data_IF_592352520415
#
_entry.id   IF_592352520415
#
_cell.length_a   1.000
_cell.length_b   1.000
_cell.length_c   1.000
_cell.angle_alpha   90.00
_cell.angle_beta   90.00
_cell.angle_gamma   90.00
#
_symmetry.space_group_name_H-M   'P 1'
#
loop_
_entity.id
_entity.type
_entity.pdbx_description
1 polymer ?
#
# COMPACT_ATOMS: atom_id res chain seq x y z
N UNK A 1 77.62 26.47 -21.29
CA UNK A 1 77.52 25.54 -20.07
C UNK A 1 75.65 26.64 -19.39
N UNK A 2 74.70 25.78 -19.96
CA UNK A 2 73.74 25.25 -19.10
C UNK A 2 74.23 25.10 -17.91
N UNK A 3 73.01 26.18 -16.94
CA UNK A 3 71.28 25.47 -17.50
C UNK A 3 70.83 26.60 -16.05
N UNK A 4 68.88 26.78 -16.70
CA UNK A 4 67.78 26.39 -15.38
C UNK A 4 66.67 26.90 -15.93
N UNK A 5 65.86 26.48 -16.18
CA UNK A 5 64.58 26.57 -16.39
C UNK A 5 63.64 25.70 -15.52
N UNK A 6 63.49 26.53 -14.39
CA UNK A 6 62.42 25.69 -13.00
C UNK A 6 61.05 25.31 -13.99
N UNK A 7 60.62 24.61 -13.87
CA UNK A 7 59.63 24.20 -14.86
C UNK A 7 58.56 23.43 -12.82
N UNK A 8 57.94 24.67 -12.40
CA UNK A 8 56.80 23.98 -10.94
C UNK A 8 55.85 23.30 -12.13
N UNK A 9 55.38 22.16 -11.51
CA UNK A 9 54.14 21.47 -11.91
C UNK A 9 53.39 21.36 -10.63
N UNK A 10 52.56 22.17 -10.90
CA UNK A 10 51.32 22.11 -9.88
C UNK A 10 50.85 20.99 -9.76
N UNK A 11 51.09 19.75 -8.98
CA UNK A 11 50.41 18.62 -8.84
C UNK A 11 48.80 18.73 -8.22
N UNK A 12 47.82 19.32 -8.96
CA UNK A 12 46.34 19.32 -8.21
C UNK A 12 45.64 17.72 -8.23
N UNK A 13 45.71 17.49 -6.84
CA UNK A 13 45.06 15.74 -6.69
C UNK A 13 43.59 16.32 -6.55
N UNK A 14 42.89 15.95 -7.34
CA UNK A 14 41.65 16.34 -7.24
C UNK A 14 40.68 14.78 -6.33
N UNK A 15 40.65 15.31 -4.89
CA UNK A 15 39.70 14.73 -4.42
C UNK A 15 38.65 14.68 -5.06
N UNK A 16 38.15 13.59 -5.39
CA UNK A 16 36.68 13.23 -5.89
C UNK A 16 35.83 12.55 -4.57
N UNK A 17 35.65 13.05 -3.84
CA UNK A 17 34.72 13.02 -2.84
C UNK A 17 33.48 11.95 -3.55
N UNK A 18 33.40 10.60 -3.17
CA UNK A 18 32.47 9.70 -4.18
C UNK A 18 31.27 10.04 -2.92
N UNK A 19 30.40 10.59 -3.46
CA UNK A 19 29.11 11.27 -2.91
C UNK A 19 28.60 9.61 -3.49
N UNK A 20 28.20 8.72 -2.21
CA UNK A 20 27.96 7.14 -1.85
C UNK A 20 26.24 7.91 -2.11
N UNK A 21 25.77 7.71 -3.30
CA UNK A 21 24.44 8.17 -3.42
C UNK A 21 23.95 6.68 -2.98
N UNK A 22 23.06 7.00 -1.92
CA UNK A 22 21.79 5.38 -2.06
C UNK A 22 21.29 4.88 -3.21
N UNK A 23 21.71 3.84 -3.44
CA UNK A 23 20.85 2.83 -4.51
C UNK A 23 19.42 2.49 -3.90
N UNK A 24 18.28 2.80 -4.79
CA UNK A 24 17.03 2.05 -4.55
C UNK A 24 17.01 0.23 -3.59
N UNK A 25 18.13 -0.10 -4.66
CA UNK A 25 18.19 -1.99 -3.85
C UNK A 25 19.01 -1.69 -2.57
N UNK A 26 18.91 -0.68 -2.32
CA UNK A 26 20.19 -0.37 -0.82
C UNK A 26 19.21 -0.21 0.01
N UNK A 27 17.67 1.16 -0.25
CA UNK A 27 16.45 1.52 0.50
C UNK A 27 15.64 0.20 0.87
N UNK A 28 15.84 -0.57 -0.12
CA UNK A 28 14.71 -1.61 -0.04
C UNK A 28 15.63 -2.54 0.96
N UNK A 29 16.51 -3.36 0.97
CA UNK A 29 17.13 -4.15 1.24
C UNK A 29 17.42 -3.84 3.07
N UNK A 30 17.47 -2.33 3.49
CA UNK A 30 17.41 -1.84 4.76
C UNK A 30 16.46 -1.69 5.43
N UNK A 31 15.29 -1.40 4.24
CA UNK A 31 13.37 -1.01 4.77
C UNK A 31 13.13 -2.99 5.04
N UNK A 32 13.67 -4.10 4.15
CA UNK A 32 13.41 -5.42 4.97
C UNK A 32 14.18 -6.13 6.00
N UNK A 33 14.99 -5.59 6.17
CA UNK A 33 16.17 -5.48 7.11
C UNK A 33 15.47 -5.60 8.46
N UNK A 34 15.13 -4.18 8.77
CA UNK A 34 14.96 -3.35 9.61
C UNK A 34 13.42 -4.04 9.86
N UNK A 35 12.24 -3.90 9.32
CA UNK A 35 11.08 -4.58 9.17
C UNK A 35 11.05 -6.50 9.55
N UNK A 36 12.22 -6.97 9.98
CA UNK A 36 12.24 -8.31 10.54
C UNK A 36 12.67 -9.09 9.33
N UNK A 37 12.86 -9.07 7.85
CA UNK A 37 13.88 -9.56 7.21
C UNK A 37 13.40 -10.33 6.00
N UNK A 38 13.53 -10.13 4.94
CA UNK A 38 12.21 -10.30 3.52
C UNK A 38 12.09 -11.82 3.79
N UNK A 39 13.04 -12.72 4.21
CA UNK A 39 12.56 -14.31 4.17
C UNK A 39 11.15 -14.49 5.46
N UNK A 40 11.07 -13.61 6.13
CA UNK A 40 10.07 -13.67 7.18
C UNK A 40 8.64 -13.50 6.65
N UNK A 41 9.10 -11.71 5.84
CA UNK A 41 7.86 -11.64 5.29
C UNK A 41 7.73 -12.53 4.19
N UNK A 42 8.20 -13.01 3.45
CA UNK A 42 7.88 -13.61 2.29
C UNK A 42 6.98 -14.97 2.96
N UNK A 43 6.96 -15.07 3.45
CA UNK A 43 6.57 -16.77 4.51
C UNK A 43 5.00 -16.00 4.91
N UNK A 44 4.44 -14.89 4.70
CA UNK A 44 3.53 -14.68 5.29
C UNK A 44 2.08 -14.73 3.79
N UNK A 45 1.27 -15.60 3.71
CA UNK A 45 0.39 -16.37 3.01
C UNK A 45 -1.32 -15.32 3.43
N UNK A 46 -1.16 -14.80 4.70
CA UNK A 46 -2.15 -14.22 5.02
C UNK A 46 -1.97 -12.58 6.42
N UNK A 47 -3.21 -12.18 6.22
CA UNK A 47 -2.83 -11.35 7.43
C UNK A 47 -4.42 -10.64 7.62
N UNK A 48 -4.61 -10.68 8.88
CA UNK A 48 -5.87 -9.88 9.99
C UNK A 48 -5.37 -8.69 10.37
N UNK A 49 -6.03 -7.45 10.28
CA UNK A 49 -6.18 -6.38 10.72
C UNK A 49 -7.13 -6.47 11.79
N UNK A 50 -7.14 -6.09 12.92
CA UNK A 50 -8.25 -5.67 13.57
C UNK A 50 -8.65 -4.10 13.97
N UNK A 51 -8.59 -3.14 13.28
CA UNK A 51 -8.94 -1.53 13.41
C UNK A 51 -9.98 -1.04 13.51
N UNK A 52 -9.98 0.60 13.75
CA UNK A 52 -10.78 1.42 13.82
C UNK A 52 -10.80 2.57 12.96
N UNK A 53 -11.66 2.78 11.89
CA UNK A 53 -11.42 4.33 11.46
C UNK A 53 -12.46 4.91 11.96
N UNK A 54 -11.45 6.52 12.11
CA UNK A 54 -12.55 7.85 12.91
C UNK A 54 -12.87 8.62 11.72
N UNK A 55 -14.33 8.90 11.65
CA UNK A 55 -14.65 9.62 10.32
C UNK A 55 -15.76 10.65 11.03
N UNK A 56 -14.94 11.62 11.32
CA UNK A 56 -15.63 13.15 11.64
C UNK A 56 -15.89 12.87 13.42
N UNK A 57 -15.11 11.99 14.07
CA UNK A 57 -15.57 11.47 15.48
C UNK A 57 -16.09 10.59 15.79
N UNK A 58 -16.53 9.61 14.60
CA UNK A 58 -17.15 8.21 14.86
C UNK A 58 -16.38 7.38 15.23
N UNK A 59 -16.30 6.07 15.60
CA UNK A 59 -15.30 5.59 15.34
C UNK A 59 -16.24 4.71 14.82
N UNK A 60 -15.81 3.70 13.89
CA UNK A 60 -16.44 2.96 12.90
C UNK A 60 -15.17 1.34 12.83
N UNK A 61 -15.17 0.17 13.97
CA UNK A 61 -14.59 -0.77 13.66
C UNK A 61 -14.77 -1.52 12.85
N UNK A 62 -13.14 -2.16 12.41
CA UNK A 62 -12.77 -2.52 10.59
C UNK A 62 -12.52 -4.29 11.33
N UNK A 63 -12.36 -5.10 9.86
CA UNK A 63 -11.39 -6.03 10.14
C UNK A 63 -11.35 -6.09 8.79
N UNK A 64 -9.76 -6.21 8.57
CA UNK A 64 -9.08 -6.00 7.21
C UNK A 64 -8.36 -7.55 6.69
N UNK A 65 -8.85 -8.24 5.52
CA UNK A 65 -8.09 -9.60 5.52
C UNK A 65 -7.15 -9.68 4.43
N UNK A 66 -6.12 -9.84 3.73
CA UNK A 66 -5.68 -9.81 3.15
C UNK A 66 -4.49 -11.18 3.07
N UNK A 67 -4.75 -11.52 1.91
CA UNK A 67 -3.92 -13.03 1.32
C UNK A 67 -3.00 -12.96 0.34
N UNK A 68 -2.18 -13.98 0.23
CA UNK A 68 -1.19 -13.87 -1.13
C UNK A 68 -2.02 -14.79 -2.52
N UNK A 69 -2.19 -13.81 -3.27
CA UNK A 69 -2.76 -14.53 -4.93
C UNK A 69 -4.04 -13.70 -4.52
N UNK A 70 -3.93 -12.47 -3.92
CA UNK A 70 -4.98 -11.53 -3.56
C UNK A 70 -6.41 -11.49 -3.28
N UNK A 71 -6.76 -12.55 -2.47
CA UNK A 71 -7.99 -12.77 -1.96
C UNK A 71 -7.88 -11.64 -0.75
N UNK A 72 -8.88 -11.18 -0.78
CA UNK A 72 -8.77 -9.76 0.23
C UNK A 72 -10.57 -9.61 0.79
N UNK A 73 -10.82 -9.07 1.76
CA UNK A 73 -12.13 -8.52 1.86
C UNK A 73 -11.65 -7.33 3.43
N UNK A 74 -12.86 -6.07 3.62
CA UNK A 74 -12.54 -5.53 4.52
C UNK A 74 -14.25 -5.63 5.03
N UNK A 75 -14.43 -5.75 6.63
CA UNK A 75 -15.63 -6.18 7.32
C UNK A 75 -15.73 -4.52 7.88
N UNK A 76 -16.67 -4.15 7.56
CA UNK A 76 -17.38 -2.99 8.68
C UNK A 76 -18.29 -3.03 9.05
N UNK A 77 -18.22 -2.65 10.76
CA UNK A 77 -19.39 -2.52 11.83
C UNK A 77 -20.00 -1.38 12.02
N UNK A 78 -20.99 -1.43 11.19
CA UNK A 78 -21.92 0.44 11.23
C UNK A 78 -23.19 0.06 11.86
N UNK A 79 -23.03 0.89 12.96
CA UNK A 79 -24.27 0.62 13.72
C UNK A 79 -24.75 -0.34 14.21
N UNK A 80 -24.06 -1.61 14.02
CA UNK A 80 -24.06 -2.92 14.75
C UNK A 80 -24.52 -3.83 13.33
N UNK A 81 -24.01 -3.24 11.99
CA UNK A 81 -24.54 -3.81 10.95
C UNK A 81 -23.45 -4.20 10.48
N UNK A 82 -23.18 -5.30 9.67
CA UNK A 82 -21.64 -5.72 8.57
C UNK A 82 -22.10 -5.54 7.55
N UNK A 83 -21.09 -4.79 7.06
CA UNK A 83 -20.47 -4.19 5.82
C UNK A 83 -19.54 -4.53 5.34
N UNK A 84 -19.38 -5.37 4.09
CA UNK A 84 -18.67 -6.24 3.43
C UNK A 84 -17.98 -5.07 2.22
N UNK A 85 -16.56 -4.91 2.42
CA UNK A 85 -15.86 -4.16 1.00
C UNK A 85 -15.27 -4.57 0.52
N UNK A 86 -15.04 -4.79 -1.13
CA UNK A 86 -13.49 -5.07 -1.38
C UNK A 86 -13.31 -6.21 -1.45
N UNK A 87 -14.55 -7.07 -1.91
CA UNK A 87 -14.59 -8.47 -0.85
C UNK A 87 -13.93 -9.12 -2.11
N UNK A 88 -12.97 -10.08 -2.19
CA UNK A 88 -12.41 -10.57 -4.08
C UNK A 88 -11.99 -11.98 -3.41
N UNK A 89 -12.66 -12.36 -4.17
CA UNK A 89 -11.88 -14.34 -4.09
C UNK A 89 -10.78 -14.70 -5.20
N UNK A 90 -10.44 -13.61 -6.11
CA UNK A 90 -9.52 -14.33 -7.00
C UNK A 90 -10.13 -14.31 -8.40
N UNK A 91 -11.30 -13.92 -8.60
CA UNK A 91 -12.29 -13.53 -9.64
C UNK A 91 -13.63 -12.98 -9.61
N UNK A 92 -14.06 -12.58 -8.97
CA UNK A 92 -15.15 -11.67 -8.82
C UNK A 92 -15.02 -10.66 -7.62
N UNK A 93 -15.30 -10.10 -7.78
CA UNK A 93 -15.18 -8.32 -6.72
C UNK A 93 -16.41 -7.86 -6.60
N UNK A 94 -17.03 -7.70 -5.60
CA UNK A 94 -17.75 -7.28 -4.68
C UNK A 94 -17.92 -6.35 -3.55
N UNK A 95 -18.92 -5.91 -3.14
CA UNK A 95 -19.04 -5.51 -2.03
C UNK A 95 -20.48 -4.49 -1.48
N UNK A 96 -20.83 -3.96 -0.37
CA UNK A 96 -22.16 -3.48 0.13
C UNK A 96 -22.52 -1.87 -0.60
N UNK A 97 -23.23 -1.79 -0.72
CA UNK A 97 -23.79 -0.62 -1.39
C UNK A 97 -24.52 0.05 0.29
N UNK A 98 -23.21 1.10 0.54
CA UNK A 98 -23.40 2.18 1.93
C UNK A 98 -25.13 2.25 1.88
N UNK A 99 -25.62 2.98 1.18
CA UNK A 99 -27.26 3.27 0.72
C UNK A 99 -28.25 1.80 1.10
N UNK A 100 -28.14 1.20 0.02
CA UNK A 100 -29.49 0.39 -0.20
C UNK A 100 -28.93 -0.78 0.76
N UNK A 101 -27.17 -1.61 1.14
CA UNK A 101 -27.16 -1.97 2.19
C UNK A 101 -27.20 -3.61 1.17
N UNK A 102 -27.53 -3.91 -0.08
CA UNK A 102 -26.80 -4.58 -0.68
C UNK A 102 -25.87 -5.00 -1.34
N UNK A 103 -25.62 -6.32 -1.40
CA UNK A 103 -24.34 -6.66 -2.49
C UNK A 103 -24.77 -6.58 -3.64
N UNK A 104 -23.10 -5.90 -4.74
CA UNK A 104 -23.46 -5.35 -5.75
C UNK A 104 -21.70 -5.49 -6.41
N UNK A 105 -21.82 -6.25 -7.30
CA UNK A 105 -20.61 -7.01 -8.09
C UNK A 105 -19.92 -5.66 -8.74
N UNK A 106 -18.71 -5.51 -8.85
CA UNK A 106 -17.80 -4.04 -9.23
C UNK A 106 -18.12 -4.71 -10.87
N UNK A 107 -17.51 -3.89 -12.13
CA UNK A 107 -17.65 -4.22 -13.18
C UNK A 107 -16.78 -4.73 -13.16
N UNK A 108 -16.16 -5.40 -14.95
CA UNK A 108 -15.59 -5.94 -15.44
C UNK A 108 -14.27 -5.18 -15.41
N UNK A 109 -14.03 -4.13 -15.61
CA UNK A 109 -12.62 -3.60 -15.11
C UNK A 109 -11.86 -3.06 -14.05
N UNK A 110 -13.29 -2.28 -13.41
CA UNK A 110 -12.25 -2.38 -11.72
C UNK A 110 -11.85 -3.61 -11.05
N UNK A 111 -12.20 -5.08 -11.33
CA UNK A 111 -12.33 -5.97 -10.72
C UNK A 111 -10.83 -6.88 -11.83
N UNK A 112 -10.53 -6.51 -13.47
CA UNK A 112 -9.18 -6.80 -14.10
C UNK A 112 -8.65 -6.02 -13.54
N UNK A 113 -8.33 -4.56 -12.94
CA UNK A 113 -7.62 -3.94 -12.59
C UNK A 113 -6.72 -4.59 -10.52
N UNK A 114 -7.94 -4.83 -10.01
CA UNK A 114 -8.03 -5.63 -8.75
C UNK A 114 -7.38 -6.88 -8.82
N UNK A 115 -7.26 -7.62 -9.76
CA UNK A 115 -6.88 -8.87 -10.21
C UNK A 115 -5.03 -8.18 -10.40
N UNK A 116 -4.81 -7.73 -11.04
CA UNK A 116 -3.06 -7.31 -11.07
C UNK A 116 -2.59 -6.56 -9.92
N UNK A 117 -3.45 -6.78 -8.73
CA UNK A 117 -2.89 -6.41 -7.08
C UNK A 117 -2.36 -7.71 -6.46
N UNK A 118 -2.60 -9.08 -7.18
CA UNK A 118 -2.81 -10.14 -6.59
C UNK A 118 -0.78 -10.71 -6.58
N UNK A 119 -0.35 -9.54 -6.79
CA UNK A 119 1.03 -9.71 -7.01
C UNK A 119 1.55 -8.61 -5.89
N UNK A 120 0.80 -7.89 -5.03
CA UNK A 120 1.33 -7.27 -4.12
C UNK A 120 1.52 -7.12 -2.50
N UNK A 121 0.69 -8.61 -2.46
CA UNK A 121 1.00 -8.84 -1.22
C UNK A 121 2.14 -9.92 -0.73
N UNK A 122 2.76 -9.48 0.87
CA UNK A 122 2.47 -8.56 1.80
C UNK A 122 3.30 -7.45 1.30
N UNK A 123 4.26 -7.10 0.18
CA UNK A 123 4.85 -6.24 0.16
C UNK A 123 5.19 -5.65 -1.33
N UNK A 124 4.45 -4.92 -2.09
CA UNK A 124 4.86 -4.65 -3.56
C UNK A 124 6.16 -4.85 -3.93
N UNK A 125 7.16 -4.26 -3.41
CA UNK A 125 8.49 -4.33 -3.60
C UNK A 125 9.38 -5.66 -3.80
N UNK A 126 8.52 -6.64 -3.01
CA UNK A 126 8.56 -7.95 -2.80
C UNK A 126 9.24 -8.36 -4.12
N UNK A 127 10.49 -8.62 -4.73
CA UNK A 127 10.82 -9.86 -6.16
C UNK A 127 10.25 -8.46 -7.28
N UNK A 128 10.42 -7.03 -6.95
CA UNK A 128 9.71 -6.21 -8.22
C UNK A 128 10.52 -6.25 -8.87
N UNK A 129 11.41 -6.89 -9.71
CA UNK A 129 11.87 -6.60 -11.11
C UNK A 129 11.58 -7.92 -11.77
N UNK A 130 11.11 -9.34 -10.93
CA UNK A 130 10.80 -10.06 -11.55
C UNK A 130 9.12 -10.31 -12.12
N UNK A 131 8.37 -8.90 -11.51
CA UNK A 131 7.14 -8.46 -11.65
C UNK A 131 7.31 -7.43 -12.45
N UNK A 132 8.07 -7.11 -12.89
CA UNK A 132 8.73 -6.11 -14.60
C UNK A 132 8.42 -4.98 -13.80
N UNK A 133 8.04 -4.55 -12.09
CA UNK A 133 7.78 -3.47 -11.94
C UNK A 133 9.51 -2.21 -12.06
N UNK A 134 8.85 -1.05 -12.07
CA UNK A 134 10.21 -0.11 -11.75
C UNK A 134 10.08 0.61 -11.09
N UNK A 135 11.52 0.91 -10.24
CA UNK A 135 11.82 1.52 -8.79
C UNK A 135 12.77 2.32 -8.85
N UNK A 136 11.95 3.77 -8.75
CA UNK A 136 13.16 4.61 -8.92
C UNK A 136 13.66 5.44 -7.76
N UNK A 137 14.62 5.96 -7.14
CA UNK A 137 14.88 6.52 -6.23
C UNK A 137 14.94 8.19 -6.89
N UNK A 138 13.77 8.94 -6.63
CA UNK A 138 13.66 10.12 -6.97
C UNK A 138 14.13 11.79 -6.23
N UNK A 139 14.93 11.37 -5.30
CA UNK A 139 15.75 12.02 -4.07
C UNK A 139 15.34 12.01 -2.85
N UNK A 140 15.58 12.94 -2.25
CA UNK A 140 15.00 13.13 -0.99
C UNK A 140 13.56 14.19 -0.72
N UNK A 141 12.93 13.86 0.30
CA UNK A 141 11.96 15.02 0.34
C UNK A 141 11.45 15.13 2.26
N UNK A 142 10.98 16.33 2.47
CA UNK A 142 10.53 16.45 3.94
C UNK A 142 9.03 15.76 4.10
N UNK A 143 8.36 14.96 4.82
CA UNK A 143 7.45 14.72 5.05
C UNK A 143 6.69 15.23 6.59
N UNK A 144 6.17 15.78 6.78
CA UNK A 144 5.75 16.34 8.52
C UNK A 144 7.05 16.42 8.68
N UNK A 145 7.90 17.11 8.59
CA UNK A 145 9.33 17.57 9.10
C UNK A 145 10.25 16.54 9.26
N UNK A 146 9.46 15.34 8.62
CA UNK A 146 10.96 14.38 8.75
C UNK A 146 11.37 14.20 7.26
N UNK A 147 12.77 14.34 7.60
CA UNK A 147 13.30 13.78 5.65
C UNK A 147 13.61 12.27 5.44
N UNK A 148 13.28 12.00 4.26
CA UNK A 148 12.75 10.97 3.57
C UNK A 148 13.15 10.95 2.04
N UNK A 149 13.46 9.29 1.94
CA UNK A 149 13.77 8.56 0.70
C UNK A 149 12.34 8.37 -0.52
N UNK A 150 12.58 9.75 -1.42
CA UNK A 150 11.01 9.57 -2.57
C UNK A 150 11.43 8.79 -3.51
N UNK A 151 10.67 7.52 -3.54
CA UNK A 151 10.69 6.10 -4.19
C UNK A 151 9.21 6.23 -5.12
N UNK A 152 9.38 6.36 -6.17
CA UNK A 152 8.65 6.04 -7.23
C UNK A 152 8.36 4.50 -7.71
N UNK A 153 7.19 4.13 -7.46
CA UNK A 153 6.66 2.93 -8.28
C UNK A 153 5.81 2.91 -8.85
N UNK A 154 6.57 2.34 -10.29
CA UNK A 154 5.61 1.68 -11.27
C UNK A 154 4.87 0.17 -11.36
N UNK A 155 3.95 0.01 -11.77
CA UNK A 155 3.27 -1.51 -11.79
C UNK A 155 2.52 -1.53 -12.94
N UNK A 156 2.59 -2.62 -13.11
CA UNK A 156 1.30 -2.84 -14.68
C UNK A 156 0.36 -1.81 -14.70
N UNK A 157 0.23 -1.79 -16.40
CA UNK A 157 -0.80 -0.77 -16.92
C UNK A 157 -1.79 -1.36 -16.23
N UNK A 158 -2.93 -0.37 -15.58
CA UNK A 158 -4.25 -0.67 -15.01
C UNK A 158 -5.25 0.11 -16.35
N UNK A 159 -6.63 -0.05 -16.64
CA UNK A 159 -7.47 0.10 -17.32
C UNK A 159 -8.22 1.33 -16.91
N UNK A 160 -8.12 2.34 -17.07
CA UNK A 160 -9.17 3.76 -16.41
C UNK A 160 -10.19 4.33 -18.13
N UNK A 161 -11.31 3.99 -17.56
CA UNK A 161 -12.13 4.36 -18.74
C UNK A 161 -11.68 4.17 -20.04
N UNK A 162 -11.53 2.57 -20.31
CA UNK A 162 -11.02 1.65 -21.68
C UNK A 162 -9.85 2.23 -22.07
N UNK A 163 -8.94 2.93 -21.28
CA UNK A 163 -7.90 2.85 -21.78
C UNK A 163 -6.55 2.72 -20.79
N UNK A 164 -5.40 2.24 -21.51
CA UNK A 164 -4.32 1.88 -20.69
C UNK A 164 -3.43 2.78 -20.04
N UNK A 165 -2.92 2.69 -18.23
CA UNK A 165 -2.54 4.09 -18.41
C UNK A 165 -1.32 3.41 -17.06
N UNK A 166 -0.46 3.83 -16.63
CA UNK A 166 0.85 3.36 -15.57
C UNK A 166 0.15 3.63 -14.28
N UNK A 167 0.07 2.56 -13.51
CA UNK A 167 -0.60 2.51 -12.10
C UNK A 167 0.96 3.25 -11.63
N UNK A 168 0.82 3.71 -10.91
CA UNK A 168 1.97 5.31 -10.04
C UNK A 168 1.67 5.29 -8.70
N UNK A 169 2.42 4.82 -7.83
CA UNK A 169 2.97 5.17 -6.25
C UNK A 169 4.30 5.51 -6.14
N UNK A 170 3.69 6.95 -5.01
CA UNK A 170 5.04 7.42 -4.78
C UNK A 170 5.52 7.21 -3.16
N UNK A 171 6.45 6.68 -2.55
CA UNK A 171 7.04 5.78 -1.04
C UNK A 171 7.63 6.97 -0.50
N UNK A 172 7.10 7.08 0.58
CA UNK A 172 8.29 8.22 1.20
C UNK A 172 9.01 7.11 2.58
N UNK A 173 9.63 6.93 2.34
CA UNK A 173 10.95 5.97 3.51
C UNK A 173 11.80 7.00 4.66
N UNK A 174 11.55 6.97 5.68
CA UNK A 174 12.16 7.33 6.35
C UNK A 174 13.77 7.71 6.54
N UNK A 175 14.63 8.60 6.36
CA UNK A 175 15.89 8.06 6.22
C UNK A 175 16.74 7.77 7.24
N UNK A 176 16.04 7.23 8.98
CA UNK A 176 16.35 6.73 9.32
C UNK A 176 16.35 5.03 9.80
N UNK A 177 15.19 5.01 9.92
CA UNK A 177 14.73 3.43 9.96
C UNK A 177 14.10 2.89 8.16
N UNK A 178 14.11 3.48 7.33
CA UNK A 178 14.16 3.14 6.14
C UNK A 178 12.84 2.30 6.19
N UNK A 179 11.59 3.05 6.72
CA UNK A 179 9.99 2.22 6.69
C UNK A 179 9.29 3.56 5.92
N UNK A 180 8.57 2.86 5.01
CA UNK A 180 7.68 4.02 4.38
C UNK A 180 6.72 5.00 5.01
N UNK A 181 6.63 5.79 5.64
CA UNK A 181 5.77 6.77 6.56
C UNK A 181 4.76 6.91 5.73
N UNK A 182 4.79 7.25 4.56
CA UNK A 182 3.77 8.21 3.56
C UNK A 182 3.87 7.30 2.51
N UNK A 183 2.59 7.03 1.21
CA UNK A 183 2.23 6.93 0.01
C UNK A 183 1.48 7.42 -0.66
N UNK A 184 1.51 8.27 -1.72
CA UNK A 184 1.05 9.30 -2.35
C UNK A 184 0.60 8.57 -3.80
N UNK A 185 -0.65 8.50 -4.38
CA UNK A 185 -1.21 8.27 -5.84
C UNK A 185 -2.42 9.12 -6.18
N UNK A 186 -2.27 8.88 -7.71
CA UNK A 186 -3.24 9.65 -8.31
C UNK A 186 -4.48 9.03 -8.27
N UNK A 187 -5.43 9.73 -7.76
CA UNK A 187 -7.08 8.98 -8.00
C UNK A 187 -7.44 9.24 -9.89
N UNK A 188 -8.04 7.82 -10.22
CA UNK A 188 -7.73 7.90 -11.21
C UNK A 188 -9.36 7.75 -11.50
N UNK A 189 -10.15 7.08 -11.00
CA UNK A 189 -11.35 7.48 -11.10
C UNK A 189 -12.38 8.17 -10.54
N UNK A 190 -14.01 7.90 -10.64
CA UNK A 190 -15.08 8.44 -9.55
C UNK A 190 -14.64 10.49 -9.64
N UNK A 191 -15.49 10.42 -8.65
CA UNK A 191 -15.88 11.70 -7.84
C UNK A 191 -13.94 12.91 -7.45
N UNK A 192 -13.43 11.70 -6.98
CA UNK A 192 -11.50 12.50 -6.82
C UNK A 192 -10.79 12.22 -7.92
N UNK A 193 -10.99 11.75 -9.32
CA UNK A 193 -10.31 11.80 -10.19
C UNK A 193 -9.21 13.20 -10.37
N UNK A 194 -7.79 12.84 -10.35
CA UNK A 194 -6.99 13.99 -10.40
C UNK A 194 -6.20 14.64 -8.92
N UNK A 195 -7.28 14.35 -8.12
CA UNK A 195 -6.71 14.26 -6.68
C UNK A 195 -5.06 13.52 -6.20
N UNK A 196 -4.77 14.14 -5.37
CA UNK A 196 -3.90 13.17 -5.04
C UNK A 196 -4.24 12.69 -3.51
N UNK A 197 -4.66 10.99 -3.57
CA UNK A 197 -4.73 10.50 -2.20
C UNK A 197 -3.13 10.50 -2.04
N UNK A 198 -3.26 10.30 -0.09
CA UNK A 198 -2.41 10.24 0.93
C UNK A 198 -2.80 9.38 1.40
N UNK A 199 -1.90 8.44 2.04
CA UNK A 199 -1.73 6.84 3.13
C UNK A 199 -0.59 7.69 3.82
N UNK A 200 -0.54 8.06 5.44
CA UNK A 200 0.51 8.11 6.01
C UNK A 200 0.61 6.87 7.44
N UNK A 201 1.72 6.90 7.77
CA UNK A 201 1.78 5.72 8.51
C UNK A 201 2.70 6.17 9.72
N UNK A 202 2.55 5.18 10.67
CA UNK A 202 2.95 5.30 12.12
C UNK A 202 2.88 4.54 13.30
N UNK A 203 3.60 4.53 13.99
CA UNK A 203 3.49 3.78 15.30
C UNK A 203 3.91 2.28 14.91
N UNK A 204 4.77 2.18 14.34
CA UNK A 204 5.28 0.82 14.06
C UNK A 204 5.64 -0.40 15.32
N UNK A 205 4.77 -1.27 15.13
CA UNK A 205 5.10 -2.30 16.27
C UNK A 205 5.34 -3.56 15.67
N UNK A 206 6.02 -4.60 16.66
CA UNK A 206 6.46 -5.66 16.05
C UNK A 206 5.14 -6.47 16.32
N UNK A 207 5.32 -7.44 15.78
CA UNK A 207 3.73 -8.53 15.57
C UNK A 207 4.64 -9.97 14.94
N UNK A 208 4.96 -11.23 15.59
CA UNK A 208 5.93 -12.43 15.57
C UNK A 208 6.93 -11.98 14.35
N UNK A 209 7.90 -10.80 15.14
CA UNK A 209 8.94 -10.64 14.55
C UNK A 209 9.33 -10.08 13.17
N UNK A 210 8.07 -9.29 12.93
CA UNK A 210 8.22 -8.93 11.89
C UNK A 210 7.28 -7.53 12.30
N UNK A 211 7.83 -5.76 11.74
CA UNK A 211 7.43 -5.10 11.94
C UNK A 211 6.16 -4.04 10.88
N UNK A 212 4.76 -3.56 11.75
CA UNK A 212 4.07 -3.07 10.74
C UNK A 212 3.32 -2.07 11.65
N UNK A 213 2.84 -1.00 11.20
CA UNK A 213 2.35 0.15 11.04
C UNK A 213 0.75 0.21 11.86
N UNK A 214 0.88 0.73 13.26
CA UNK A 214 -0.38 0.28 13.65
C UNK A 214 -1.03 1.82 13.90
N UNK A 215 -0.79 3.10 13.29
CA UNK A 215 -1.62 3.92 13.10
C UNK A 215 -1.38 4.30 11.44
N UNK A 216 -2.74 4.55 10.81
CA UNK A 216 -2.82 5.25 9.62
C UNK A 216 -2.98 6.24 9.46
N UNK A 217 -3.40 7.25 8.56
CA UNK A 217 -4.40 8.01 8.12
C UNK A 217 -4.73 8.02 6.84
N UNK A 218 -5.84 8.38 6.55
CA UNK A 218 -6.17 8.29 4.72
C UNK A 218 -6.52 9.05 4.18
N UNK A 219 -6.31 9.85 3.43
CA UNK A 219 -7.05 10.65 2.54
C UNK A 219 -6.83 11.71 1.22
N UNK A 220 -7.09 13.07 0.97
CA UNK A 220 -6.53 13.60 0.18
C UNK A 220 -5.23 14.22 0.61
N UNK A 221 -4.25 14.41 -0.46
CA UNK A 221 -2.76 15.21 0.22
C UNK A 221 -3.16 16.62 0.67
N UNK A 222 -3.09 17.00 1.89
CA UNK A 222 -3.54 18.57 2.15
C UNK A 222 -5.10 18.54 2.59
N UNK A 223 -5.62 17.60 2.48
CA UNK A 223 -7.00 17.70 3.16
C UNK A 223 -7.08 17.02 4.82
N UNK A 224 -7.77 17.20 5.66
CA UNK A 224 -7.95 16.22 6.69
C UNK A 224 -8.35 14.49 6.27
N UNK A 225 -7.56 14.14 6.78
CA UNK A 225 -7.41 12.38 6.15
C UNK A 225 -8.70 11.81 7.50
N UNK A 226 -8.80 10.50 7.11
CA UNK A 226 -9.66 9.33 8.29
C UNK A 226 -8.69 9.10 8.97
N UNK A 227 -8.25 9.13 10.67
CA UNK A 227 -7.29 8.44 11.17
C UNK A 227 -7.92 6.81 11.12
N UNK A 228 -6.88 5.63 11.38
CA UNK A 228 -7.28 4.31 10.91
C UNK A 228 -6.10 3.86 12.59
N UNK A 229 -6.45 3.59 13.59
CA UNK A 229 -5.70 3.02 14.63
C UNK A 229 -6.20 1.38 14.74
N UNK A 230 -5.22 0.39 14.36
CA UNK A 230 -5.17 -0.92 14.45
C UNK A 230 -4.54 -1.14 15.56
N UNK A 231 -5.71 -2.40 15.89
CA UNK A 231 -5.44 -2.48 17.36
C UNK A 231 -4.46 -4.38 17.41
N UNK A 232 -5.12 -5.03 16.61
CA UNK A 232 -4.37 -5.90 16.43
C UNK A 232 -3.80 -6.64 14.87
N UNK A 233 -2.72 -7.35 14.99
CA UNK A 233 -2.45 -8.00 13.56
C UNK A 233 -2.56 -9.49 14.02
N UNK A 234 -2.68 -10.57 13.26
CA UNK A 234 -2.63 -12.14 13.08
C UNK A 234 -2.32 -12.52 11.77
N UNK A 235 -0.87 -13.08 11.83
CA UNK A 235 -0.77 -13.38 10.42
C UNK A 235 -0.96 -14.85 10.49
N UNK A 236 -0.87 -15.30 8.87
CA UNK A 236 -1.49 -16.45 8.32
C UNK A 236 -2.68 -16.66 8.97
N UNK A 237 -3.51 -15.77 9.36
CA UNK A 237 -5.41 -16.51 10.08
C UNK A 237 -5.33 -17.53 9.10
N UNK A 238 -6.72 -18.13 10.29
CA UNK A 238 -7.64 -19.61 9.49
C UNK A 238 -9.09 -18.93 8.66
N UNK A 239 -8.98 -18.65 7.90
CA UNK A 239 -10.53 -18.11 7.18
C UNK A 239 -11.18 -19.24 6.10
N UNK A 240 -12.46 -19.27 6.45
CA UNK A 240 -13.56 -20.14 5.80
C UNK A 240 -13.96 -19.66 4.40
N UNK A 241 -13.06 -19.98 3.10
CA UNK A 241 -13.53 -19.18 2.08
C UNK A 241 -14.59 -18.83 1.51
N UNK A 242 -16.51 -19.32 2.27
CA UNK A 242 -17.46 -18.78 1.98
C UNK A 242 -17.64 -17.39 2.56
N UNK A 243 -16.54 -16.67 3.24
CA UNK A 243 -16.92 -15.52 3.26
C UNK A 243 -16.43 -14.20 2.28
N UNK A 244 -15.69 -14.89 1.30
CA UNK A 244 -15.26 -14.16 0.29
C UNK A 244 -16.54 -14.51 -0.97
N UNK A 245 -17.46 -15.62 -0.80
CA UNK A 245 -18.40 -15.82 -1.96
C UNK A 245 -19.46 -14.62 -1.89
N UNK A 246 -19.99 -14.59 -3.10
CA UNK A 246 -21.21 -13.24 -2.93
C UNK A 246 -22.38 -14.08 -2.72
N UNK A 247 -22.92 -13.06 -1.93
CA UNK A 247 -24.13 -13.83 -1.36
C UNK A 247 -24.94 -14.35 -2.49
N UNK A 248 -25.88 -15.59 -2.88
CA UNK A 248 -27.18 -15.38 -3.28
C UNK A 248 -27.91 -14.88 -2.85
N UNK A 249 -29.00 -14.20 -3.88
CA UNK A 249 -29.63 -12.94 -3.22
C UNK A 249 -31.00 -14.25 -2.78
N UNK A 250 -31.16 -14.47 -1.74
CA UNK A 250 -33.07 -15.43 -1.10
C UNK A 250 -33.22 -14.24 -1.94
N UNK A 251 -34.32 -14.23 -2.62
CA UNK A 251 -35.22 -13.92 -2.45
C UNK A 251 -36.26 -14.18 -1.42
N UNK A 252 -36.52 -12.97 -0.46
CA UNK A 252 -37.73 -12.92 0.63
C UNK A 252 -38.64 -13.00 -0.16
N UNK A 253 -39.50 -14.29 -0.82
CA UNK A 253 -40.82 -14.66 -0.68
C UNK A 253 -41.27 -13.77 0.17
N UNK A 254 -42.18 -12.81 0.29
CA UNK A 254 -42.99 -12.06 1.29
C UNK A 254 -44.02 -12.94 0.54
N UNK A 255 -44.50 -13.59 1.76
CA UNK A 255 -45.71 -14.85 2.10
C UNK A 255 -46.62 -14.03 2.00
N UNK A 256 -47.19 -13.77 1.03
CA UNK A 256 -48.63 -13.42 1.09
C UNK A 256 -49.30 -14.13 1.78
N UNK A 257 -50.07 -13.52 3.76
CA UNK A 257 -50.39 -13.88 4.17
C UNK A 257 -51.22 -12.08 5.21
N UNK A 258 -51.79 -11.84 5.17
CA UNK A 258 -53.16 -12.07 4.52
C UNK A 258 -54.14 -10.72 4.79
#
# INVERSE_FOLDING_TARGET
>A
MKTLKLVLVALVVGFSTQVNAQTVDEILANYFENIGGLENLKKIEGMKMTAKVNNGGMEIPLEIYQFKGGKQLTIINFQGKELKQGVFDGETLWGHNFMTLKAEKSDAETTANMKLNNNDFPDPFIDYKEKGYLVELLGKEDIDGTETFKIKLTKELITVDGKEEEDVSFYFFDTENFVPIAIQSEIKTGQGKGMIQEITFSDYQEVDGLYFPFSMTQGVKGQPGAPITISAIELNPEVDDSVFAFPEETESTDDKKN
#
